data_IF_521451928178
#
_entry.id   IF_521451928178
#
_cell.length_a   1.000
_cell.length_b   1.000
_cell.length_c   1.000
_cell.angle_alpha   90.00
_cell.angle_beta   90.00
_cell.angle_gamma   90.00
#
_symmetry.space_group_name_H-M   'P 1'
#
loop_
_entity.id
_entity.type
_entity.pdbx_description
1 polymer ?
#
# COMPACT_ATOMS: atom_id res chain seq x y z
N UNK A 1 13.54 30.84 31.79
CA UNK A 1 13.86 30.47 30.02
C UNK A 1 13.10 31.91 29.75
N UNK A 2 13.98 32.58 28.30
CA UNK A 2 13.63 33.82 27.96
C UNK A 2 12.30 33.56 27.34
N UNK A 3 10.77 34.51 26.98
CA UNK A 3 9.95 34.17 26.64
C UNK A 3 10.20 33.90 24.48
N UNK A 4 11.18 34.79 24.53
CA UNK A 4 11.61 34.90 23.11
C UNK A 4 12.21 33.54 22.25
N UNK A 5 13.37 32.84 23.44
CA UNK A 5 13.77 31.75 23.00
C UNK A 5 12.30 30.40 22.78
N UNK A 6 11.31 30.61 23.56
CA UNK A 6 10.50 29.38 23.35
C UNK A 6 9.78 29.98 22.08
N UNK A 7 9.14 30.98 21.47
CA UNK A 7 8.83 31.30 20.31
C UNK A 7 9.79 31.20 19.28
N UNK A 8 10.58 31.35 19.55
CA UNK A 8 11.81 30.85 18.16
C UNK A 8 11.93 29.04 17.71
N UNK A 9 11.93 28.41 18.95
CA UNK A 9 11.89 27.33 18.81
C UNK A 9 10.67 26.33 18.43
N UNK A 10 9.34 27.22 18.80
CA UNK A 10 8.37 26.67 18.12
C UNK A 10 8.04 27.24 16.31
N UNK A 11 8.75 28.27 16.19
CA UNK A 11 8.42 29.13 14.84
C UNK A 11 9.90 27.92 13.93
N UNK A 12 10.89 27.27 14.47
CA UNK A 12 11.88 26.55 13.82
C UNK A 12 11.01 24.78 14.03
N UNK A 13 10.27 24.78 14.97
CA UNK A 13 9.74 23.08 14.41
C UNK A 13 8.81 23.51 13.55
N UNK A 14 7.89 24.90 13.23
CA UNK A 14 6.90 24.65 12.63
C UNK A 14 7.55 24.49 11.28
N UNK A 15 8.93 24.95 10.81
CA UNK A 15 9.04 25.10 9.30
C UNK A 15 9.97 23.56 9.29
N UNK A 16 10.55 23.01 10.02
CA UNK A 16 10.48 21.50 10.19
C UNK A 16 10.00 20.96 9.86
N UNK A 17 8.70 20.95 10.30
CA UNK A 17 7.56 19.98 10.30
C UNK A 17 7.25 20.25 8.58
N UNK A 18 6.43 21.58 8.24
CA UNK A 18 6.42 21.66 6.86
C UNK A 18 7.32 20.89 5.75
N UNK A 19 8.46 21.56 6.14
CA UNK A 19 10.03 21.00 4.62
C UNK A 19 10.24 19.26 5.33
N UNK A 20 9.38 18.40 6.47
CA UNK A 20 9.52 16.97 6.35
C UNK A 20 8.16 16.31 5.53
N UNK A 21 6.84 16.99 5.42
CA UNK A 21 5.84 16.83 4.87
C UNK A 21 6.32 17.35 3.64
N UNK A 22 6.99 18.60 3.07
CA UNK A 22 7.02 18.64 1.64
C UNK A 22 7.58 17.70 0.82
N UNK A 23 9.15 17.02 1.93
CA UNK A 23 10.02 15.87 1.11
C UNK A 23 9.33 15.03 0.94
N UNK A 24 8.46 14.34 1.78
CA UNK A 24 7.59 12.99 2.09
C UNK A 24 6.41 13.33 0.74
N UNK A 25 5.89 14.10 0.13
CA UNK A 25 4.68 14.13 -0.37
C UNK A 25 5.51 14.09 -1.86
N UNK A 26 7.02 14.70 -1.98
CA UNK A 26 7.49 14.71 -2.77
C UNK A 26 7.85 13.09 -3.60
N UNK A 27 8.44 12.48 -3.03
CA UNK A 27 8.94 10.43 -2.87
C UNK A 27 7.40 10.36 -3.83
N UNK A 28 6.24 10.25 -3.12
CA UNK A 28 4.59 9.80 -3.77
C UNK A 28 4.29 9.71 -5.31
N UNK A 29 5.19 11.63 -5.42
CA UNK A 29 4.65 12.19 -6.74
C UNK A 29 5.67 11.48 -7.71
N UNK A 30 6.95 10.99 -7.84
CA UNK A 30 8.31 10.60 -9.23
C UNK A 30 7.37 8.78 -9.52
N UNK A 31 6.37 8.22 -8.70
CA UNK A 31 6.11 7.48 -9.37
C UNK A 31 5.04 7.39 -10.71
N UNK A 32 4.44 8.55 -10.71
CA UNK A 32 3.74 8.63 -11.76
C UNK A 32 4.00 9.33 -13.34
N UNK A 33 5.44 9.23 -13.66
CA UNK A 33 5.36 9.92 -14.99
C UNK A 33 6.52 8.88 -15.48
N UNK A 34 6.48 7.79 -15.93
CA UNK A 34 7.04 7.26 -17.21
C UNK A 34 6.08 6.14 -17.75
N UNK A 35 6.36 6.25 -19.18
CA UNK A 35 6.30 6.88 -20.45
C UNK A 35 5.81 6.51 -21.89
N UNK A 36 5.09 7.52 -22.51
CA UNK A 36 4.17 6.93 -23.51
C UNK A 36 5.68 7.88 -25.08
N UNK A 37 6.25 7.34 -24.80
CA UNK A 37 7.43 7.84 -25.98
C UNK A 37 7.76 6.77 -27.22
N UNK A 38 7.27 6.88 -28.23
CA UNK A 38 7.39 5.94 -29.36
C UNK A 38 8.52 5.76 -30.57
N UNK A 39 9.84 6.21 -30.02
CA UNK A 39 10.60 6.00 -30.76
C UNK A 39 12.31 5.22 -30.17
N UNK A 40 12.17 3.65 -30.73
CA UNK A 40 13.17 3.09 -31.23
C UNK A 40 14.76 3.40 -31.03
N UNK A 41 15.28 2.86 -29.98
CA UNK A 41 17.04 2.47 -30.07
C UNK A 41 16.92 1.29 -29.68
N UNK A 42 17.50 0.44 -30.63
CA UNK A 42 17.99 -1.12 -30.00
C UNK A 42 19.43 -0.68 -29.74
N UNK A 43 19.25 -0.65 -28.01
CA UNK A 43 20.49 -0.85 -26.87
C UNK A 43 20.38 -1.99 -26.01
N UNK A 44 21.33 -2.91 -26.62
CA UNK A 44 21.04 -4.69 -26.05
C UNK A 44 21.68 -4.58 -24.50
N UNK A 45 20.89 -3.38 -23.93
CA UNK A 45 21.36 -3.41 -22.33
C UNK A 45 21.19 -5.01 -21.57
N UNK A 46 21.80 -5.44 -21.17
CA UNK A 46 21.77 -6.69 -20.36
C UNK A 46 21.33 -6.11 -19.35
N UNK A 47 19.75 -5.93 -19.18
CA UNK A 47 19.20 -6.20 -18.08
C UNK A 47 19.05 -7.41 -17.29
N UNK A 48 20.08 -7.52 -16.52
CA UNK A 48 20.03 -9.07 -15.51
C UNK A 48 18.66 -8.72 -14.98
N UNK A 49 17.16 -8.45 -15.31
CA UNK A 49 15.81 -8.53 -15.04
C UNK A 49 15.85 -9.76 -14.35
N UNK A 50 16.33 -9.36 -12.75
CA UNK A 50 15.58 -9.97 -11.87
C UNK A 50 13.95 -10.07 -11.91
N UNK A 51 13.03 -10.21 -12.56
CA UNK A 51 12.18 -9.71 -12.85
C UNK A 51 11.20 -10.19 -11.60
N UNK A 52 10.80 -8.83 -10.57
CA UNK A 52 10.08 -8.65 -9.47
C UNK A 52 8.80 -9.45 -9.74
N UNK A 53 8.60 -11.06 -9.28
CA UNK A 53 7.32 -11.37 -9.46
C UNK A 53 5.95 -10.58 -8.65
N UNK A 54 4.80 -9.82 -8.64
CA UNK A 54 4.45 -9.17 -8.18
C UNK A 54 3.39 -10.04 -7.01
N UNK A 55 3.33 -9.68 -6.06
CA UNK A 55 2.85 -10.55 -5.37
C UNK A 55 0.89 -10.51 -5.19
N UNK A 56 0.72 -11.58 -4.69
CA UNK A 56 -1.03 -11.78 -4.88
C UNK A 56 -1.41 -11.99 -3.26
N UNK A 57 -2.64 -10.96 -3.11
CA UNK A 57 -2.92 -11.13 -1.90
C UNK A 57 -4.57 -11.23 -2.34
N UNK A 58 -5.41 -12.57 -1.19
CA UNK A 58 -6.61 -12.83 -1.07
C UNK A 58 -7.06 -11.62 -0.75
N UNK A 59 -8.74 -11.67 -0.40
CA UNK A 59 -9.43 -10.19 -0.30
C UNK A 59 -10.20 -11.03 1.44
N UNK A 60 -10.41 -9.70 2.19
CA UNK A 60 -10.82 -10.24 3.36
C UNK A 60 -12.11 -9.51 3.30
N UNK A 61 -13.50 -10.05 3.86
CA UNK A 61 -15.06 -8.94 4.19
C UNK A 61 -14.28 -7.79 5.24
N UNK A 62 -15.41 -6.69 5.24
CA UNK A 62 -15.14 -5.06 6.15
C UNK A 62 -14.78 -5.80 7.33
N UNK A 63 -15.35 -6.58 8.24
CA UNK A 63 -14.32 -7.00 9.23
C UNK A 63 -13.30 -7.18 9.61
N UNK A 64 -12.19 -7.18 8.99
CA UNK A 64 -11.18 -7.89 8.58
C UNK A 64 -10.86 -9.55 8.93
N UNK A 65 -10.09 -9.89 8.96
CA UNK A 65 -9.23 -11.25 9.18
C UNK A 65 -8.07 -11.45 8.30
N UNK A 66 -7.82 -12.86 8.34
CA UNK A 66 -6.33 -13.35 7.74
C UNK A 66 -6.78 -13.37 6.40
N UNK A 67 -5.94 -12.91 5.26
CA UNK A 67 -5.36 -13.05 3.97
C UNK A 67 -4.02 -13.89 3.73
N UNK A 68 -4.24 -14.27 2.39
CA UNK A 68 -3.30 -15.33 2.27
C UNK A 68 -2.63 -14.37 0.91
N UNK A 69 -0.72 -14.01 0.91
CA UNK A 69 -0.42 -13.38 0.48
C UNK A 69 0.80 -14.64 -0.68
N UNK A 70 0.52 -14.62 -1.92
CA UNK A 70 1.29 -15.40 -2.56
C UNK A 70 2.02 -14.85 -3.66
N UNK A 71 3.09 -16.07 -3.83
CA UNK A 71 4.10 -15.41 -5.36
C UNK A 71 5.33 -14.39 -4.78
N UNK A 72 5.92 -14.79 -3.44
CA UNK A 72 6.87 -14.58 -2.66
C UNK A 72 8.36 -15.02 -3.00
N UNK A 73 8.40 -15.47 -4.47
CA UNK A 73 9.33 -16.16 -4.81
C UNK A 73 10.70 -15.61 -4.89
N UNK A 74 10.37 -13.94 -5.10
CA UNK A 74 11.61 -12.87 -5.11
C UNK A 74 11.98 -12.22 -3.74
N UNK A 75 11.56 -12.53 -2.57
CA UNK A 75 11.28 -12.34 -1.03
C UNK A 75 12.23 -12.92 -0.46
N UNK A 76 12.44 -12.06 0.69
CA UNK A 76 12.93 -13.01 1.69
C UNK A 76 11.65 -13.02 2.96
N UNK A 77 11.22 -14.11 3.00
CA UNK A 77 10.11 -13.84 4.07
C UNK A 77 9.96 -13.41 5.14
N UNK A 78 11.17 -14.49 5.84
CA UNK A 78 11.51 -13.90 6.95
C UNK A 78 11.74 -12.13 7.22
N UNK A 79 12.06 -11.46 6.62
CA UNK A 79 11.80 -9.97 6.59
C UNK A 79 11.03 -9.21 6.31
N UNK A 80 9.32 -9.72 5.71
CA UNK A 80 8.75 -9.19 5.00
C UNK A 80 7.53 -8.02 5.37
N UNK A 81 7.69 -7.21 5.02
CA UNK A 81 6.87 -5.88 5.54
C UNK A 81 6.05 -5.82 4.64
N UNK A 82 4.66 -5.31 5.21
CA UNK A 82 3.84 -5.41 4.07
C UNK A 82 2.92 -4.10 4.72
N UNK A 83 2.65 -2.63 3.97
CA UNK A 83 2.17 -1.87 4.22
C UNK A 83 0.72 -1.35 3.53
N UNK A 84 -0.41 -0.90 4.11
CA UNK A 84 -1.41 -0.74 3.33
C UNK A 84 -1.59 0.73 3.82
N UNK A 85 -2.15 1.94 2.86
CA UNK A 85 -2.28 2.98 2.60
C UNK A 85 -3.82 3.52 1.97
N UNK A 86 -4.61 3.73 2.50
CA UNK A 86 -5.91 4.50 2.25
C UNK A 86 -5.82 5.39 1.29
N UNK A 87 -6.39 4.79 -0.24
CA UNK A 87 -6.58 5.97 -1.04
C UNK A 87 -7.88 7.25 -0.90
N UNK A 88 -8.48 6.73 -0.14
CA UNK A 88 -10.11 7.93 0.63
C UNK A 88 -9.39 8.47 1.95
N UNK A 89 -8.63 8.08 2.77
CA UNK A 89 -7.75 8.12 3.82
C UNK A 89 -6.47 8.50 3.71
N UNK A 90 -6.05 9.51 3.16
CA UNK A 90 -4.80 9.23 3.60
C UNK A 90 -3.56 9.44 4.89
N UNK A 91 -4.08 9.80 5.64
CA UNK A 91 -3.43 9.32 7.11
C UNK A 91 -3.40 7.96 7.14
N UNK A 92 -4.71 7.33 7.04
CA UNK A 92 -4.83 5.97 7.48
C UNK A 92 -4.07 4.93 6.90
N UNK A 93 -3.07 4.48 7.60
CA UNK A 93 -2.19 3.49 6.93
C UNK A 93 -2.48 2.31 8.14
N UNK A 94 -1.96 1.10 7.40
CA UNK A 94 -2.10 -0.09 8.63
C UNK A 94 -0.56 -1.15 7.85
N UNK A 95 -0.31 -1.96 8.68
CA UNK A 95 0.58 -2.82 8.58
C UNK A 95 -0.18 -4.51 8.57
N UNK A 96 0.37 -5.52 8.06
CA UNK A 96 -0.41 -6.86 8.01
C UNK A 96 0.84 -7.01 9.57
N UNK A 97 -0.56 -7.85 10.25
CA UNK A 97 0.06 -8.24 11.79
C UNK A 97 0.09 -10.03 11.40
N UNK A 98 0.59 -10.90 12.59
CA UNK A 98 0.66 -11.89 12.83
C UNK A 98 1.22 -12.59 11.51
N UNK A 99 2.21 -12.50 10.74
CA UNK A 99 2.37 -13.48 9.79
C UNK A 99 2.83 -14.62 10.20
N UNK A 100 2.26 -16.13 9.48
CA UNK A 100 2.67 -16.80 9.71
C UNK A 100 2.85 -17.67 8.35
N UNK A 101 4.04 -18.16 8.13
CA UNK A 101 4.86 -18.53 6.75
C UNK A 101 3.69 -20.08 6.89
N UNK A 102 3.34 -20.03 5.52
CA UNK A 102 2.31 -21.12 4.79
C UNK A 102 3.38 -22.02 3.48
N UNK A 103 3.94 -21.48 3.29
CA UNK A 103 4.75 -22.65 1.91
C UNK A 103 6.28 -21.64 1.92
N UNK A 104 7.34 -21.64 0.93
CA UNK A 104 8.26 -21.40 0.34
C UNK A 104 8.29 -20.08 0.14
N UNK A 105 6.91 -19.79 -0.70
CA UNK A 105 5.86 -18.44 -1.49
C UNK A 105 5.06 -18.02 -1.30
N UNK A 106 4.88 -17.95 0.09
CA UNK A 106 3.41 -18.01 0.58
C UNK A 106 3.52 -17.69 2.03
N UNK A 107 2.94 -16.75 2.44
CA UNK A 107 2.23 -16.16 4.20
C UNK A 107 0.74 -16.20 4.41
N UNK A 108 0.54 -16.38 5.58
CA UNK A 108 -1.20 -16.13 5.91
C UNK A 108 -0.59 -14.52 7.13
N UNK A 109 -1.43 -13.43 7.34
CA UNK A 109 -1.53 -12.61 8.02
C UNK A 109 -2.71 -11.97 8.14
N UNK A 110 -2.44 -11.55 9.80
CA UNK A 110 -4.21 -10.64 9.57
C UNK A 110 -4.11 -9.18 9.28
N UNK A 111 -5.11 -9.23 8.73
CA UNK A 111 -6.07 -7.51 8.17
C UNK A 111 -6.61 -7.08 9.26
N UNK A 112 -6.54 -5.54 10.11
CA UNK A 112 -7.48 -5.25 11.06
C UNK A 112 -9.42 -5.43 10.10
N UNK A 113 -10.40 -4.87 10.98
CA UNK A 113 -11.34 -4.44 10.24
C UNK A 113 -11.81 -2.99 8.71
N UNK A 114 -11.79 -2.95 8.25
CA UNK A 114 -12.00 -1.60 7.34
C UNK A 114 -12.89 -1.51 6.18
N UNK A 115 -12.24 -0.52 5.07
CA UNK A 115 -13.32 -0.52 4.03
C UNK A 115 -12.56 0.23 2.85
N UNK A 116 -12.81 0.32 1.88
CA UNK A 116 -12.24 0.71 0.90
C UNK A 116 -10.98 0.20 -0.06
N UNK A 117 -10.50 1.31 -0.69
CA UNK A 117 -9.18 0.21 -1.67
C UNK A 117 -8.10 1.01 -1.08
N UNK A 118 -6.62 0.12 -1.06
CA UNK A 118 -5.72 0.62 -0.46
C UNK A 118 -4.43 0.23 -1.71
N UNK A 119 -3.71 0.81 -1.33
CA UNK A 119 -2.27 0.86 -2.27
C UNK A 119 -1.32 0.27 -1.45
N UNK A 120 -1.08 -0.86 -1.82
CA UNK A 120 -0.06 -2.18 -0.85
C UNK A 120 1.37 -1.86 -1.57
N UNK A 121 2.16 -2.00 -0.71
CA UNK A 121 3.62 -2.21 -1.30
C UNK A 121 3.92 -3.73 -0.56
N UNK A 122 4.65 -4.34 -0.71
CA UNK A 122 5.32 -5.81 -0.24
C UNK A 122 6.97 -5.21 -0.13
N UNK A 123 7.77 -5.14 0.82
CA UNK A 123 9.31 -5.27 0.67
C UNK A 123 9.75 -5.66 1.68
N UNK A 124 10.98 -6.11 1.82
CA UNK A 124 11.86 -7.02 2.34
C UNK A 124 13.18 -5.78 2.62
N UNK A 125 14.80 -6.35 3.00
CA UNK A 125 15.76 -5.53 2.99
C UNK A 125 16.57 -5.21 1.60
N UNK A 126 16.33 -6.38 0.80
CA UNK A 126 16.77 -6.04 -0.65
C UNK A 126 15.47 -5.77 -1.99
N UNK A 127 14.24 -6.05 -1.59
CA UNK A 127 13.56 -6.30 -2.95
C UNK A 127 12.05 -5.65 -2.28
N UNK A 128 11.63 -4.81 -3.39
CA UNK A 128 10.01 -3.94 -2.91
C UNK A 128 9.38 -4.13 -4.47
N UNK A 129 8.27 -4.41 -4.09
CA UNK A 129 7.38 -4.66 -5.09
C UNK A 129 6.84 -3.34 -5.02
N UNK A 130 6.47 -3.76 -6.84
CA UNK A 130 5.77 -2.07 -7.18
C UNK A 130 4.38 -2.02 -6.20
N UNK A 131 4.32 -0.29 -6.49
CA UNK A 131 3.05 -0.39 -5.58
C UNK A 131 1.52 -1.21 -6.47
N UNK A 132 0.42 -1.35 -5.89
CA UNK A 132 -0.86 -2.02 -6.34
C UNK A 132 -1.94 -2.15 -5.34
N UNK A 133 -3.01 -2.16 -6.03
CA UNK A 133 -4.02 -1.73 -5.17
C UNK A 133 -4.98 -3.40 -4.69
N UNK A 134 -5.43 -3.00 -3.73
CA UNK A 134 -6.02 -3.70 -2.71
C UNK A 134 -7.10 -3.37 -2.22
N UNK A 135 -8.33 -3.88 -1.93
CA UNK A 135 -9.28 -3.59 -1.31
C UNK A 135 -10.05 -4.58 -0.89
N UNK A 136 -10.88 -4.70 -0.04
CA UNK A 136 -11.77 -5.02 0.79
C UNK A 136 -12.98 -5.73 0.38
N UNK A 137 -13.33 -6.87 0.31
CA UNK A 137 -14.54 -7.53 0.31
C UNK A 137 -15.67 -7.28 0.07
N UNK A 138 -16.45 -6.19 -0.37
CA UNK A 138 -17.67 -5.33 -0.03
C UNK A 138 -18.25 -6.56 -0.18
N UNK A 139 -19.26 -6.96 1.24
CA UNK A 139 -20.34 -8.05 1.30
C UNK A 139 -21.33 -7.74 0.75
N UNK A 140 -22.06 -8.50 -0.14
CA UNK A 140 -23.21 -8.39 -1.25
C UNK A 140 -23.95 -8.48 -0.30
N UNK A 141 -23.85 -6.56 -0.31
CA UNK A 141 -25.16 -6.02 0.62
C UNK A 141 -25.81 -6.17 -0.82
N UNK A 142 -27.04 -6.63 -0.27
CA UNK A 142 -27.70 -7.85 -1.17
C UNK A 142 -28.33 -6.85 -2.34
N UNK A 143 -28.03 -7.14 -3.54
CA UNK A 143 -29.62 -6.87 -5.05
C UNK A 143 -30.88 -6.80 -4.08
N UNK A 144 -31.31 -7.40 -2.80
CA UNK A 144 -32.31 -7.91 -2.66
C UNK A 144 -33.16 -6.09 -1.78
N UNK A 145 -32.40 -5.46 -1.52
CA UNK A 145 -32.71 -3.99 -1.21
C UNK A 145 -33.08 -3.24 -2.10
N UNK A 146 -32.81 -3.41 -3.55
CA UNK A 146 -32.76 -2.16 -4.83
C UNK A 146 -34.08 -3.39 -5.36
N UNK A 147 -34.24 -4.28 -5.17
CA UNK A 147 -35.49 -4.68 -6.21
C UNK A 147 -36.91 -4.56 -5.77
N UNK A 148 -36.92 -4.28 -4.13
CA UNK A 148 -38.00 -4.63 -3.10
C UNK A 148 -38.70 -2.80 -3.06
N UNK A 149 -37.83 -2.24 -4.17
CA UNK A 149 -38.57 -0.51 -4.10
C UNK A 149 -39.12 -0.13 -5.45
N UNK A 150 -39.66 -1.35 -6.28
CA UNK A 150 -40.21 -1.17 -7.33
C UNK A 150 -41.50 -1.96 -7.58
N UNK A 151 -42.26 -2.53 -6.59
CA UNK A 151 -43.92 -2.64 -6.05
C UNK A 151 -44.66 -1.86 -5.10
N UNK A 152 -44.63 -0.50 -5.21
CA UNK A 152 -45.37 0.62 -4.48
C UNK A 152 -45.73 1.70 -4.97
N UNK A 153 -46.22 0.95 -6.44
CA UNK A 153 -47.05 2.43 -7.56
C UNK A 153 -47.54 1.76 -8.30
#
# INVERSE_FOLDING_TARGET
>A
MNIFKITLLNIIFIFLLNFYFYCYNNDVNIIYHGNDDPHNHHNHHKNDDNNIIQPVLSRVGVNGGNITISQLNSFNISQLQINFQSLQYRKHTFQCTNQVQLSDNSIECSIPKGFGTYIVVVKDEKVHSIPFFWSYKLGQLSKNNFYNRKHLY
#
